data_IF_440574789246
#
_entry.id   IF_440574789246
#
_cell.length_a   1.000
_cell.length_b   1.000
_cell.length_c   1.000
_cell.angle_alpha   90.00
_cell.angle_beta   90.00
_cell.angle_gamma   90.00
#
_symmetry.space_group_name_H-M   'P 1'
#
loop_
_entity.id
_entity.type
_entity.pdbx_description
1 polymer ?
#
# COMPACT_ATOMS: atom_id res chain seq x y z
N UNK A 1 4.08 8.69 -15.36
CA UNK A 1 4.09 7.57 -14.66
C UNK A 1 5.32 7.28 -15.02
N UNK A 2 5.94 7.01 -14.54
CA UNK A 2 7.37 6.44 -14.78
C UNK A 2 7.42 4.90 -14.61
N UNK A 3 7.33 3.39 -15.42
CA UNK A 3 7.67 2.71 -15.37
C UNK A 3 9.48 2.51 -15.26
N UNK A 4 9.50 2.43 -13.52
CA UNK A 4 11.00 2.33 -13.25
C UNK A 4 10.90 0.36 -13.00
N UNK A 5 11.39 0.10 -14.04
CA UNK A 5 12.62 -1.09 -14.07
C UNK A 5 13.30 -1.98 -12.79
N UNK A 6 12.23 -1.43 -11.68
CA UNK A 6 13.24 -1.98 -10.69
C UNK A 6 13.49 -3.32 -10.19
N UNK A 7 14.79 -3.91 -9.68
CA UNK A 7 14.59 -5.06 -8.69
C UNK A 7 14.29 -5.40 -8.22
N UNK A 8 12.91 -5.12 -7.59
CA UNK A 8 12.00 -5.49 -6.83
C UNK A 8 10.53 -6.16 -7.27
N UNK A 9 10.76 -6.26 -8.90
CA UNK A 9 9.56 -6.64 -9.44
C UNK A 9 10.08 -8.01 -10.02
N UNK A 10 9.18 -8.76 -10.11
CA UNK A 10 9.35 -10.48 -10.81
C UNK A 10 8.69 -10.21 -12.01
N UNK A 11 9.52 -10.14 -12.97
CA UNK A 11 8.78 -10.08 -14.55
C UNK A 11 8.19 -11.38 -14.55
N UNK A 12 8.39 -12.59 -13.64
CA UNK A 12 7.44 -13.83 -14.12
C UNK A 12 6.65 -14.03 -13.15
N UNK A 13 6.17 -12.95 -12.53
CA UNK A 13 4.63 -13.10 -11.82
C UNK A 13 4.19 -11.75 -12.08
N UNK A 14 2.68 -12.09 -12.64
CA UNK A 14 1.79 -11.26 -13.16
C UNK A 14 1.91 -10.51 -13.86
N UNK A 15 1.73 -9.29 -14.31
CA UNK A 15 2.16 -8.33 -15.22
C UNK A 15 3.58 -7.71 -15.65
N UNK A 16 4.13 -7.75 -14.63
CA UNK A 16 5.73 -7.69 -14.87
C UNK A 16 5.54 -6.02 -14.55
N UNK A 17 4.48 -5.45 -13.96
CA UNK A 17 4.36 -3.92 -13.27
C UNK A 17 3.86 -4.13 -12.12
N UNK A 18 4.58 -3.81 -11.21
CA UNK A 18 4.47 -3.49 -9.46
C UNK A 18 3.54 -1.88 -9.33
N UNK A 19 2.20 -1.97 -8.78
CA UNK A 19 2.25 -0.81 -7.75
C UNK A 19 2.80 -0.33 -6.71
N UNK A 20 3.90 0.85 -6.76
CA UNK A 20 4.36 1.20 -5.61
C UNK A 20 3.25 2.41 -4.88
N UNK A 21 3.70 2.13 -3.44
CA UNK A 21 2.96 3.03 -2.24
C UNK A 21 4.24 3.08 -1.20
N UNK A 22 4.74 4.09 -1.27
CA UNK A 22 5.47 4.36 -0.63
C UNK A 22 5.24 4.71 0.90
N UNK A 23 4.14 5.19 1.21
CA UNK A 23 3.36 5.57 2.62
C UNK A 23 2.77 3.77 3.36
N UNK A 24 3.06 2.72 2.43
CA UNK A 24 2.38 1.78 2.80
C UNK A 24 2.86 0.48 2.56
N UNK A 25 4.12 0.32 1.99
CA UNK A 25 4.95 -1.00 1.94
C UNK A 25 6.30 -0.35 2.17
N UNK A 26 7.20 -1.25 3.12
CA UNK A 26 8.34 -0.94 3.61
C UNK A 26 9.60 -0.89 2.40
N UNK A 27 9.47 -1.80 1.48
CA UNK A 27 9.97 -1.85 0.51
C UNK A 27 10.11 -0.54 -0.70
N UNK A 28 8.39 -0.48 -0.68
CA UNK A 28 8.44 0.91 -1.82
C UNK A 28 8.97 2.21 -1.17
N UNK A 29 8.89 2.06 0.29
CA UNK A 29 9.68 3.83 0.96
C UNK A 29 10.70 3.56 0.67
N UNK A 30 11.80 2.05 0.57
CA UNK A 30 13.08 2.78 0.18
C UNK A 30 13.43 2.95 -1.26
N UNK A 31 12.84 2.40 -1.87
CA UNK A 31 12.83 2.52 -3.67
C UNK A 31 12.37 4.45 -3.92
N UNK A 32 11.42 4.64 -3.03
CA UNK A 32 10.83 5.92 -3.40
C UNK A 32 11.69 7.07 -2.80
N UNK A 33 12.44 6.35 -1.52
CA UNK A 33 13.65 7.14 -0.63
C UNK A 33 14.74 7.88 -1.66
N UNK A 34 15.47 6.01 -2.10
CA UNK A 34 16.23 6.78 -3.58
C UNK A 34 15.90 7.11 -4.86
N UNK A 35 15.08 7.02 -5.37
CA UNK A 35 14.37 7.77 -6.85
C UNK A 35 13.75 9.04 -6.29
N UNK A 36 13.72 9.83 -5.29
CA UNK A 36 13.26 10.83 -4.48
C UNK A 36 11.75 11.13 -4.61
N UNK A 37 11.04 10.14 -4.40
CA UNK A 37 9.71 10.05 -5.19
C UNK A 37 8.61 10.46 -3.77
N UNK A 38 7.97 11.51 -3.72
CA UNK A 38 6.54 11.89 -2.74
C UNK A 38 6.03 10.67 -1.98
N UNK A 39 6.40 10.52 -0.68
CA UNK A 39 5.70 10.10 0.20
C UNK A 39 4.27 10.17 0.88
N UNK A 40 3.35 10.05 0.22
CA UNK A 40 2.14 10.25 0.57
C UNK A 40 0.95 9.04 1.56
N UNK A 41 0.54 9.35 2.62
CA UNK A 41 -0.09 8.83 3.20
C UNK A 41 -1.53 9.16 3.19
N UNK A 42 -2.26 8.11 2.59
CA UNK A 42 -3.76 8.16 2.68
C UNK A 42 -4.66 7.61 3.78
N UNK A 43 -3.51 6.78 4.95
CA UNK A 43 -4.51 6.42 5.81
C UNK A 43 -4.48 7.20 6.97
N UNK A 44 -5.38 7.69 7.65
CA UNK A 44 -5.17 7.92 9.83
C UNK A 44 -4.57 6.77 10.61
N UNK A 45 -4.47 6.95 11.71
CA UNK A 45 -3.92 5.94 12.46
C UNK A 45 -4.99 5.01 13.13
N UNK A 46 -5.97 5.25 13.16
CA UNK A 46 -7.19 4.75 13.22
C UNK A 46 -7.41 3.83 12.24
N UNK A 47 -6.69 3.59 11.42
CA UNK A 47 -6.73 2.96 9.56
C UNK A 47 -8.38 3.35 8.72
N UNK A 48 -8.92 4.52 8.82
CA UNK A 48 -9.73 5.21 8.27
C UNK A 48 -8.82 5.87 7.43
N UNK A 49 -9.79 6.16 6.05
CA UNK A 49 -9.21 7.09 4.98
C UNK A 49 -9.00 8.34 5.32
N UNK A 50 -7.85 9.40 4.97
CA UNK A 50 -8.29 10.60 5.17
C UNK A 50 -8.98 11.50 3.73
N UNK A 51 -8.51 12.73 3.91
CA UNK A 51 -8.95 13.64 2.75
C UNK A 51 -8.41 13.44 1.42
N UNK A 52 -7.16 12.64 1.31
CA UNK A 52 -6.07 12.78 0.51
C UNK A 52 -6.77 11.29 -0.52
N UNK A 53 -7.42 10.74 0.22
CA UNK A 53 -8.44 9.27 -0.51
C UNK A 53 -9.77 9.69 -1.18
N UNK A 54 -9.67 10.96 -1.48
CA UNK A 54 -10.91 11.60 -1.91
C UNK A 54 -12.33 10.92 -2.12
N UNK A 55 -12.72 10.59 -3.12
CA UNK A 55 -14.42 9.74 -2.74
C UNK A 55 -14.57 8.59 -1.49
N UNK A 56 -13.70 7.97 -1.59
CA UNK A 56 -13.12 6.83 -0.20
C UNK A 56 -12.74 7.83 1.18
N UNK A 57 -12.70 9.37 1.28
CA UNK A 57 -12.24 9.60 2.43
C UNK A 57 -13.54 9.61 3.64
N UNK A 58 -12.65 8.94 5.03
CA UNK A 58 -13.53 8.58 6.21
C UNK A 58 -14.19 7.13 6.05
N UNK A 59 -13.80 6.60 5.42
CA UNK A 59 -14.18 4.72 5.34
C UNK A 59 -12.95 4.35 5.90
N UNK A 60 -13.47 3.22 6.59
CA UNK A 60 -12.65 2.19 6.85
C UNK A 60 -11.32 0.91 5.84
N UNK A 61 -10.62 0.76 5.93
CA UNK A 61 -9.80 0.78 5.09
C UNK A 61 -10.27 -1.10 4.35
N UNK A 62 -11.10 -1.39 5.04
CA UNK A 62 -11.58 -2.46 4.46
C UNK A 62 -12.76 -2.69 3.63
N UNK A 63 -13.94 -1.36 3.81
CA UNK A 63 -14.94 -1.21 3.53
C UNK A 63 -14.41 -0.21 2.24
N UNK A 64 -13.42 0.75 2.07
CA UNK A 64 -12.87 1.27 1.16
C UNK A 64 -12.40 0.15 -0.15
N UNK A 65 -11.97 -1.06 0.20
CA UNK A 65 -11.52 -1.91 -0.46
C UNK A 65 -12.31 -2.65 -1.26
N UNK A 66 -13.83 -2.60 -0.23
CA UNK A 66 -15.04 -3.52 -1.09
C UNK A 66 -15.29 -2.35 -2.23
N UNK A 67 -15.48 -1.38 -2.10
CA UNK A 67 -15.84 -0.13 -2.75
C UNK A 67 -15.22 -0.15 -3.97
N UNK A 68 -13.84 0.08 -3.66
CA UNK A 68 -13.39 0.26 -5.06
C UNK A 68 -12.95 -1.15 -6.26
N UNK A 69 -13.16 -2.30 -5.01
CA UNK A 69 -13.47 -3.47 -5.91
C UNK A 69 -14.55 -3.43 -7.20
N UNK A 70 -15.43 -2.74 -6.64
CA UNK A 70 -16.87 -2.94 -7.07
C UNK A 70 -17.09 -2.04 -8.01
N UNK A 71 -16.04 -0.25 -8.17
CA UNK A 71 -16.24 0.28 -8.71
C UNK A 71 -14.91 0.00 -10.23
N UNK A 72 -14.19 -0.64 -9.76
CA UNK A 72 -13.52 -1.55 -11.03
C UNK A 72 -14.05 -2.18 -11.59
N UNK A 73 -14.82 -2.77 -11.20
CA UNK A 73 -15.59 -4.11 -12.09
C UNK A 73 -16.66 -2.85 -13.10
N UNK A 74 -17.32 -1.98 -12.07
CA UNK A 74 -18.18 -1.02 -12.96
C UNK A 74 -17.48 -0.52 -14.20
N UNK A 75 -16.23 -0.12 -13.99
CA UNK A 75 -15.59 0.71 -15.43
C UNK A 75 -14.65 0.11 -15.98
N UNK A 76 -14.90 -1.14 -15.85
CA UNK A 76 -14.02 -2.42 -16.51
C UNK A 76 -12.70 -2.43 -16.85
N UNK A 77 -12.12 -1.66 -15.41
CA UNK A 77 -10.76 -1.82 -15.59
C UNK A 77 -10.02 -2.54 -14.64
N UNK A 78 -11.09 -3.49 -14.01
CA UNK A 78 -10.30 -5.13 -13.75
C UNK A 78 -10.34 -6.08 -14.56
N UNK A 79 -8.78 -6.32 -15.16
CA UNK A 79 -8.65 -7.39 -16.70
C UNK A 79 -8.54 -8.54 -15.81
N UNK A 80 -8.43 -9.26 -14.59
CA UNK A 80 -8.29 -10.29 -14.11
C UNK A 80 -8.66 -10.74 -12.65
N UNK A 81 -9.13 -11.64 -11.83
CA UNK A 81 -8.98 -12.32 -10.46
C UNK A 81 -8.82 -13.23 -10.18
N UNK A 82 -7.69 -13.20 -9.61
CA UNK A 82 -6.91 -15.17 -9.42
C UNK A 82 -6.69 -14.95 -7.70
N UNK A 83 -6.90 -15.85 -7.05
CA UNK A 83 -7.00 -16.22 -5.50
C UNK A 83 -5.12 -15.74 -5.62
N UNK A 84 -4.72 -15.36 -4.50
CA UNK A 84 -3.44 -15.10 -4.06
C UNK A 84 -3.32 -15.27 -2.71
N UNK A 85 -2.29 -16.21 -2.00
CA UNK A 85 -2.09 -15.96 -0.72
C UNK A 85 -0.71 -15.40 -0.37
N UNK A 86 -1.25 -14.27 0.17
CA UNK A 86 -0.33 -13.36 0.97
C UNK A 86 0.26 -13.88 2.20
N UNK A 87 1.44 -13.49 2.86
CA UNK A 87 1.74 -13.08 4.11
C UNK A 87 1.63 -11.95 4.43
N UNK A 88 0.43 -11.99 5.96
CA UNK A 88 0.25 -10.78 6.75
C UNK A 88 0.53 -10.94 7.82
N UNK A 89 1.70 -9.72 7.42
CA UNK A 89 2.35 -9.82 9.48
C UNK A 89 1.06 -9.25 10.80
N UNK A 90 1.43 -10.21 11.80
CA UNK A 90 0.42 -10.04 12.64
C UNK A 90 1.18 -9.44 13.92
N UNK A 91 0.31 -8.65 14.69
CA UNK A 91 0.98 -7.91 16.13
C UNK A 91 1.14 -9.27 16.66
N UNK A 92 2.84 -9.19 17.68
CA UNK A 92 2.77 -10.54 18.93
C UNK A 92 1.90 -10.59 19.85
N UNK A 93 1.60 -9.11 20.07
CA UNK A 93 1.03 -9.05 21.25
C UNK A 93 -0.97 -9.41 21.22
N UNK A 94 -1.24 -8.63 20.29
CA UNK A 94 -2.90 -8.46 19.99
C UNK A 94 -3.55 -9.37 18.67
N UNK A 95 -2.06 -10.15 18.19
CA UNK A 95 -3.21 -10.33 17.44
C UNK A 95 -3.61 -9.91 15.69
N UNK A 96 -3.28 -8.55 16.17
CA UNK A 96 -4.30 -7.81 15.17
C UNK A 96 -3.38 -7.59 14.00
N UNK A 97 -3.95 -7.17 12.55
CA UNK A 97 -3.54 -7.21 11.25
C UNK A 97 -2.82 -5.80 11.38
N UNK A 98 -0.75 -6.08 11.44
CA UNK A 98 -0.08 -4.77 11.39
C UNK A 98 -0.29 -4.06 9.91
N UNK A 99 -0.70 -2.63 10.02
CA UNK A 99 -0.79 -1.65 8.68
C UNK A 99 0.67 -1.20 8.98
N UNK A 100 1.33 -1.23 7.69
CA UNK A 100 2.47 -0.71 7.27
C UNK A 100 2.07 0.81 7.22
N UNK A 101 2.72 1.03 7.92
CA UNK A 101 1.98 2.60 7.73
C UNK A 101 3.72 3.72 8.46
N UNK A 102 4.19 4.01 7.12
CA UNK A 102 5.19 5.14 7.17
C UNK A 102 5.18 6.22 8.52
N UNK A 103 5.37 6.15 9.49
CA UNK A 103 5.73 6.73 10.54
C UNK A 103 6.77 7.48 11.15
N UNK A 104 6.39 9.05 10.53
CA UNK A 104 8.52 9.53 12.13
C UNK A 104 8.16 8.91 12.98
N UNK A 105 9.55 7.58 13.33
CA UNK A 105 9.68 7.59 14.59
C UNK A 105 10.98 8.14 14.82
N UNK A 106 11.36 9.16 16.33
CA UNK A 106 12.56 9.29 16.11
C UNK A 106 13.45 8.05 16.42
N UNK A 107 14.20 7.56 16.12
CA UNK A 107 15.26 6.40 16.21
C UNK A 107 16.55 6.98 16.59
N UNK A 108 16.26 7.01 18.22
CA UNK A 108 17.97 6.78 19.00
C UNK A 108 19.42 6.27 18.05
N UNK A 109 20.08 7.12 18.26
CA UNK A 109 21.60 6.68 16.93
C UNK A 109 22.42 6.43 18.46
N UNK A 110 22.58 5.01 18.64
CA UNK A 110 23.13 4.90 19.88
C UNK A 110 25.01 4.94 19.58
N UNK A 111 25.83 5.66 19.70
CA UNK A 111 27.12 5.34 19.14
C UNK A 111 27.64 4.36 19.78
#
# INVERSE_FOLDING_TARGET
MGLCGCLLVDKDFGTGVLKISPGHDHNDYNLARKLGLPILNVMNKDGTLNNVAGLYCGLDRFEARKKLWADLEETALAVKKEPHTLRVPRSQRGGENDSCLAKASAFPRFM
#
